data_IF_608631424265
#
_entry.id   IF_608631424265
#
_cell.length_a   1.000
_cell.length_b   1.000
_cell.length_c   1.000
_cell.angle_alpha   90.00
_cell.angle_beta   90.00
_cell.angle_gamma   90.00
#
_symmetry.space_group_name_H-M   'P 1'
#
loop_
_entity.id
_entity.type
_entity.pdbx_description
1 polymer ?
#
# COMPACT_ATOMS: atom_id res chain seq x y z
N UNK A 1 12.37 0.57 1.20
CA UNK A 1 11.82 0.80 2.92
C UNK A 1 11.37 2.16 2.38
N UNK A 2 10.17 2.13 3.31
CA UNK A 2 9.09 3.25 3.49
C UNK A 2 9.88 3.84 4.41
N UNK A 3 9.93 5.63 4.35
CA UNK A 3 10.45 6.21 5.42
C UNK A 3 8.98 7.39 5.59
N UNK A 4 8.99 8.02 6.30
CA UNK A 4 7.80 8.31 7.04
C UNK A 4 7.68 10.20 5.96
N UNK A 5 8.92 10.00 5.81
CA UNK A 5 9.03 11.54 4.82
C UNK A 5 8.45 11.23 3.11
N UNK A 6 8.49 9.73 2.90
CA UNK A 6 7.76 9.76 1.61
C UNK A 6 6.30 10.13 1.69
N UNK A 7 5.69 10.94 0.57
CA UNK A 7 4.47 11.27 0.89
C UNK A 7 3.97 11.36 0.08
N UNK A 8 2.45 11.19 -0.62
CA UNK A 8 1.77 11.11 -1.84
C UNK A 8 1.32 12.80 -2.10
N UNK A 9 2.07 13.34 -2.79
CA UNK A 9 1.74 14.79 -3.16
C UNK A 9 0.46 15.13 -4.08
N UNK A 10 -0.04 14.33 -4.80
CA UNK A 10 -1.10 14.58 -5.75
C UNK A 10 -2.22 12.99 -5.42
N UNK A 11 -2.92 13.14 -4.59
CA UNK A 11 -3.41 11.70 -4.54
C UNK A 11 -4.40 11.57 -5.67
N UNK A 12 -5.21 12.36 -6.59
CA UNK A 12 -6.23 12.16 -7.71
C UNK A 12 -5.48 11.94 -8.42
N UNK A 13 -3.85 12.74 -8.94
CA UNK A 13 -3.10 12.32 -10.29
C UNK A 13 -2.65 11.43 -10.20
N UNK A 14 -2.13 10.17 -8.52
CA UNK A 14 -1.48 9.41 -7.94
C UNK A 14 -2.36 8.07 -8.76
N UNK A 15 -4.07 7.95 -8.55
CA UNK A 15 -5.17 7.48 -8.40
C UNK A 15 -5.16 7.52 -9.67
N UNK A 16 -5.20 8.52 -10.70
CA UNK A 16 -5.51 8.52 -12.43
C UNK A 16 -4.24 7.61 -13.01
N UNK A 17 -2.91 7.58 -12.34
CA UNK A 17 -1.46 7.25 -13.29
C UNK A 17 -1.96 6.09 -13.74
N UNK A 18 -0.84 5.45 -14.22
CA UNK A 18 -0.48 4.27 -14.60
C UNK A 18 0.47 3.94 -13.58
N UNK A 19 0.21 2.49 -12.74
CA UNK A 19 1.02 2.07 -11.87
C UNK A 19 1.64 0.29 -11.94
N UNK A 20 2.67 0.01 -12.01
CA UNK A 20 2.86 -1.07 -11.73
C UNK A 20 3.91 -1.48 -10.92
N UNK A 21 2.99 -2.24 -9.56
CA UNK A 21 3.79 -2.68 -8.04
C UNK A 21 4.43 -3.96 -8.35
N UNK A 22 6.05 -3.78 -7.56
CA UNK A 22 6.27 -4.54 -7.40
C UNK A 22 6.89 -4.71 -5.45
N UNK A 23 7.45 -6.07 -5.22
CA UNK A 23 7.79 -6.46 -4.09
C UNK A 23 8.74 -5.20 -4.23
N UNK A 24 8.65 -4.84 -2.77
CA UNK A 24 10.08 -3.54 -1.96
C UNK A 24 11.03 -4.13 -1.56
N UNK A 25 12.51 -4.55 -2.08
CA UNK A 25 13.49 -4.53 -1.68
C UNK A 25 13.97 -4.91 -0.46
N UNK A 26 13.82 -3.78 0.16
CA UNK A 26 14.36 -3.39 1.17
C UNK A 26 13.37 -3.79 2.78
N UNK A 27 11.99 -3.79 2.18
CA UNK A 27 10.46 -4.23 3.11
C UNK A 27 9.59 -5.26 2.91
N UNK A 28 10.07 -6.08 3.24
CA UNK A 28 8.68 -7.74 2.85
C UNK A 28 7.61 -7.39 3.43
N UNK A 29 6.61 -7.35 2.57
CA UNK A 29 5.11 -7.34 2.50
C UNK A 29 4.96 -5.66 2.07
N UNK A 30 5.58 -5.10 1.60
CA UNK A 30 5.15 -3.62 0.87
C UNK A 30 5.57 -4.19 -0.59
N UNK A 31 4.52 -3.21 -1.08
CA UNK A 31 4.77 -3.08 -2.92
C UNK A 31 5.21 -1.79 -2.95
N UNK A 32 5.89 -1.43 -4.32
CA UNK A 32 5.99 -0.14 -4.13
C UNK A 32 6.01 -0.24 -5.91
N UNK A 33 6.01 1.18 -6.47
CA UNK A 33 5.47 0.92 -7.74
C UNK A 33 6.00 3.17 -8.26
N UNK A 34 6.29 3.55 -9.46
CA UNK A 34 6.15 4.54 -9.89
C UNK A 34 4.98 5.26 -10.09
N UNK A 35 4.11 6.18 -10.18
CA UNK A 35 2.63 6.87 -10.15
C UNK A 35 2.97 8.25 -10.45
N UNK A 36 2.78 8.50 -11.77
CA UNK A 36 2.52 10.51 -11.83
C UNK A 36 3.93 11.04 -11.25
N UNK A 37 4.84 10.42 -11.73
CA UNK A 37 6.58 10.91 -11.25
C UNK A 37 7.11 10.70 -9.92
N UNK A 38 5.84 10.00 -8.91
CA UNK A 38 6.57 10.02 -7.90
C UNK A 38 6.39 8.55 -7.07
N UNK A 39 7.47 7.94 -6.69
CA UNK A 39 7.14 6.82 -5.57
C UNK A 39 6.22 6.80 -4.91
N UNK A 40 5.47 5.41 -5.10
CA UNK A 40 4.13 5.08 -4.21
C UNK A 40 4.40 3.54 -3.55
N UNK A 41 3.76 3.44 -2.25
CA UNK A 41 3.79 2.40 -1.65
C UNK A 41 2.54 2.00 -1.05
N UNK A 42 2.04 0.15 -1.42
CA UNK A 42 1.11 0.12 -1.13
C UNK A 42 1.57 -1.21 0.06
N UNK A 43 0.29 -1.63 1.08
CA UNK A 43 1.20 -3.11 1.69
C UNK A 43 -0.44 -3.89 1.53
N UNK A 44 -0.51 -4.62 1.33
CA UNK A 44 -1.58 -5.99 2.18
C UNK A 44 -2.08 -5.37 3.34
N UNK A 45 -3.30 -4.87 3.78
CA UNK A 45 -3.61 -4.96 4.95
C UNK A 45 -3.82 -6.40 5.91
N UNK A 46 -3.96 -6.02 6.98
CA UNK A 46 -3.83 -7.63 7.56
C UNK A 46 -5.45 -7.98 8.05
N UNK A 47 -5.92 -8.56 6.80
CA UNK A 47 -6.98 -8.99 7.36
C UNK A 47 -7.06 -10.46 6.43
N UNK A 48 -7.79 -11.17 7.57
CA UNK A 48 -7.58 -13.00 6.62
C UNK A 48 -8.74 -13.40 5.62
N UNK A 49 -9.84 -12.64 5.53
CA UNK A 49 -11.03 -12.86 4.55
C UNK A 49 -10.98 -11.76 3.32
N UNK A 50 -10.53 -10.85 3.44
CA UNK A 50 -10.16 -9.34 2.39
C UNK A 50 -9.16 -9.14 1.93
N UNK A 51 -9.01 -9.14 0.47
CA UNK A 51 -8.35 -8.37 0.16
C UNK A 51 -7.74 -6.74 0.13
N UNK A 52 -7.60 -6.59 1.25
CA UNK A 52 -7.80 -4.85 1.41
C UNK A 52 -6.68 -4.49 1.27
N UNK A 53 -6.08 -3.76 0.62
CA UNK A 53 -4.86 -2.70 0.70
C UNK A 53 -4.62 -1.58 1.00
N UNK A 54 -3.89 -1.00 1.39
CA UNK A 54 -3.56 0.15 1.96
C UNK A 54 -2.23 1.13 1.75
N UNK A 55 -2.89 2.10 0.85
CA UNK A 55 -1.96 3.25 0.45
C UNK A 55 -1.23 3.93 1.29
N UNK A 56 0.45 4.21 1.36
CA UNK A 56 0.85 5.08 2.35
C UNK A 56 0.78 6.46 2.00
N UNK A 57 0.39 7.65 2.55
CA UNK A 57 0.30 8.70 2.38
C UNK A 57 1.43 10.05 2.84
N UNK A 58 2.22 9.46 3.59
CA UNK A 58 2.72 10.17 4.33
C UNK A 58 2.72 10.26 5.86
N UNK A 59 3.65 10.74 6.49
CA UNK A 59 3.33 10.97 7.80
C UNK A 59 2.05 10.65 8.89
N UNK A 60 2.31 8.94 8.95
CA UNK A 60 1.83 8.18 9.60
C UNK A 60 0.44 7.98 9.05
N UNK A 61 -0.38 8.61 7.60
CA UNK A 61 -1.40 8.39 7.26
C UNK A 61 -1.59 7.27 6.11
N UNK A 62 -2.66 6.76 6.04
CA UNK A 62 -3.01 5.76 4.68
C UNK A 62 -4.38 5.95 4.27
N UNK A 63 -4.60 5.41 2.99
CA UNK A 63 -5.73 5.35 2.49
C UNK A 63 -6.00 3.36 2.17
N UNK A 64 -7.09 2.91 2.43
CA UNK A 64 -7.19 1.94 2.48
C UNK A 64 -8.15 1.44 1.39
N UNK A 65 -8.53 0.78 0.55
CA UNK A 65 -9.06 0.28 -0.53
C UNK A 65 -9.26 -1.32 -1.09
N UNK A 66 -9.97 -2.04 -1.43
CA UNK A 66 -10.73 -3.20 -1.39
C UNK A 66 -10.35 -3.78 -3.32
N UNK A 67 -10.74 -2.18 -3.77
CA UNK A 67 -10.44 -2.27 -5.15
C UNK A 67 -9.60 -1.44 -5.57
N UNK A 68 -8.39 -1.82 -6.21
CA UNK A 68 -7.15 -1.40 -7.14
C UNK A 68 -7.82 -0.62 -7.79
N UNK A 69 -7.22 0.95 -8.29
CA UNK A 69 -7.51 2.00 -9.36
C UNK A 69 -7.45 1.30 -10.23
N UNK A 70 -8.18 1.15 -11.41
CA UNK A 70 -8.08 0.73 -12.59
C UNK A 70 -6.84 0.34 -13.34
N UNK A 71 -5.74 1.58 -13.39
CA UNK A 71 -5.15 1.55 -14.53
C UNK A 71 -3.41 1.03 -13.15
N UNK A 72 -3.93 0.04 -12.05
CA UNK A 72 -2.81 0.27 -11.55
C UNK A 72 -3.07 -1.42 -11.48
N UNK A 73 -1.83 -2.26 -11.40
CA UNK A 73 -1.07 -3.32 -11.53
C UNK A 73 -0.76 -4.02 -10.45
N UNK A 74 -1.40 -4.47 -9.40
CA UNK A 74 -0.99 -5.06 -8.19
C UNK A 74 0.05 -6.69 -8.54
N UNK A 75 0.88 -6.68 -9.19
CA UNK A 75 1.76 -7.79 -9.47
C UNK A 75 2.34 -8.53 -8.15
N UNK A 76 0.84 -9.22 -7.17
CA UNK A 76 2.12 -10.52 -6.30
C UNK A 76 2.24 -11.43 -6.61
N UNK A 77 3.66 -11.69 -6.99
CA UNK A 77 3.95 -12.85 -7.62
C UNK A 77 3.49 -14.71 -6.40
N UNK A 78 2.57 -15.05 -6.37
CA UNK A 78 2.45 -16.04 -5.51
C UNK A 78 2.28 -16.28 -4.23
N UNK A 79 1.07 -15.58 -3.74
CA UNK A 79 0.40 -16.00 -2.81
C UNK A 79 1.46 -16.04 -1.23
N UNK A 80 2.31 -15.29 -0.79
CA UNK A 80 2.89 -15.31 -0.13
C UNK A 80 2.39 -14.52 0.88
N UNK A 81 1.29 -14.63 2.14
CA UNK A 81 1.00 -14.24 3.10
C UNK A 81 2.29 -14.02 3.89
N UNK A 82 1.67 -12.50 4.21
CA UNK A 82 3.00 -12.08 5.14
C UNK A 82 2.61 -13.21 6.29
N UNK A 83 3.82 -13.64 6.95
CA UNK A 83 3.86 -14.75 8.09
C UNK A 83 4.34 -13.80 9.38
N UNK A 84 3.66 -12.82 9.65
CA UNK A 84 4.05 -12.02 10.55
C UNK A 84 2.59 -11.19 10.86
N UNK A 85 1.01 -12.11 11.35
CA UNK A 85 0.25 -11.54 11.34
C UNK A 85 0.84 -10.93 12.90
N UNK A 86 0.34 -9.72 13.49
CA UNK A 86 -0.18 -8.63 14.49
C UNK A 86 -1.61 -8.92 14.79
N UNK A 87 -1.53 -9.47 16.10
CA UNK A 87 -3.12 -9.57 16.81
C UNK A 87 -3.60 -7.78 16.28
N UNK A 88 -5.03 -8.18 15.99
CA UNK A 88 -6.16 -7.62 15.39
C UNK A 88 -6.04 -6.08 16.38
N UNK A 89 -5.72 -5.01 16.27
CA UNK A 89 -6.05 -3.60 16.77
C UNK A 89 -7.87 -3.61 16.36
N UNK A 90 -8.75 -3.08 17.47
CA UNK A 90 -10.02 -2.85 17.20
C UNK A 90 -10.19 -1.65 16.00
N UNK A 91 -11.42 -1.93 15.09
CA UNK A 91 -11.43 -1.04 14.69
C UNK A 91 -11.98 0.73 14.66
N UNK A 92 -11.99 1.01 14.30
CA UNK A 92 -11.99 2.96 13.86
C UNK A 92 -10.49 3.58 15.01
N UNK A 93 -9.53 3.41 14.63
CA UNK A 93 -8.62 4.62 15.47
C UNK A 93 -7.58 4.95 14.29
N UNK A 94 -7.54 6.29 13.74
CA UNK A 94 -6.26 6.85 13.45
C UNK A 94 -5.27 6.71 14.19
N UNK A 95 -3.96 6.13 13.86
CA UNK A 95 -2.58 5.69 14.59
C UNK A 95 -1.48 6.90 14.44
N UNK A 96 -0.98 7.46 15.25
CA UNK A 96 0.24 8.33 14.86
C UNK A 96 1.33 7.59 14.70
#
# INVERSE_FOLDING_TARGET
>A
MVRRSDRVDDLEQVLAADAVFADDPDDQGWLTARAADQQIYVRMGDFPDEDLWSLWLGDGRWMDFTVAPARWTLRIPGRRRPTGTRPRLPKNEFHE
#
